data_IF_177339648943
#
_entry.id   IF_177339648943
#
_cell.length_a   1.000
_cell.length_b   1.000
_cell.length_c   1.000
_cell.angle_alpha   90.00
_cell.angle_beta   90.00
_cell.angle_gamma   90.00
#
_symmetry.space_group_name_H-M   'P 1'
#
loop_
_entity.id
_entity.type
_entity.pdbx_description
1 polymer ?
#
# COMPACT_ATOMS: atom_id res chain seq x y z
N UNK A 1 11.29 16.93 -19.11
CA UNK A 1 10.62 16.41 -18.06
C UNK A 1 10.66 16.67 -16.54
N UNK A 2 12.35 16.90 -16.33
CA UNK A 2 12.60 17.78 -14.99
C UNK A 2 12.45 18.70 -14.63
N UNK A 3 11.73 19.57 -15.98
CA UNK A 3 11.66 21.34 -15.89
C UNK A 3 9.85 21.66 -15.26
N UNK A 4 9.69 20.35 -15.37
CA UNK A 4 7.74 20.07 -14.58
C UNK A 4 7.94 20.69 -13.38
N UNK A 5 9.32 19.78 -12.31
CA UNK A 5 9.46 19.40 -11.42
C UNK A 5 9.39 20.66 -10.14
N UNK A 6 10.21 21.97 -10.60
CA UNK A 6 10.31 22.78 -10.04
C UNK A 6 9.03 24.25 -10.56
N UNK A 7 8.37 23.74 -11.12
CA UNK A 7 7.09 24.66 -11.22
C UNK A 7 6.13 23.91 -10.21
N UNK A 8 5.29 25.56 -9.98
CA UNK A 8 4.17 25.58 -8.84
C UNK A 8 3.07 24.56 -10.00
N UNK A 9 1.88 23.82 -9.55
CA UNK A 9 1.41 22.65 -9.49
C UNK A 9 -0.33 23.48 -10.77
N UNK A 10 -0.23 24.85 -9.78
CA UNK A 10 -1.40 25.81 -10.12
C UNK A 10 -1.12 26.05 -11.78
N UNK A 11 -0.08 26.06 -12.15
CA UNK A 11 0.51 26.57 -13.16
C UNK A 11 0.65 25.89 -14.57
N UNK A 12 0.41 24.35 -14.35
CA UNK A 12 0.59 23.35 -15.31
C UNK A 12 -0.86 23.28 -16.12
N UNK A 13 -0.97 22.96 -17.21
CA UNK A 13 -2.26 22.52 -17.67
C UNK A 13 -2.04 21.01 -17.52
N UNK A 14 -3.66 20.86 -17.26
CA UNK A 14 -3.99 19.32 -16.90
C UNK A 14 -2.84 17.84 -17.96
N UNK A 15 -2.57 18.34 -19.24
CA UNK A 15 -1.63 17.03 -20.07
C UNK A 15 -0.79 17.48 -18.91
N UNK A 16 0.38 18.43 -18.74
CA UNK A 16 1.60 18.68 -18.13
C UNK A 16 1.57 17.51 -16.70
N UNK A 17 -0.13 18.30 -16.06
CA UNK A 17 0.04 17.55 -14.76
C UNK A 17 0.07 15.76 -14.79
N UNK A 18 -0.68 15.56 -15.94
CA UNK A 18 -0.56 14.22 -15.87
C UNK A 18 0.04 13.35 -16.90
N UNK A 19 1.14 14.23 -16.81
CA UNK A 19 2.74 13.85 -17.51
C UNK A 19 3.59 13.89 -16.51
N UNK A 20 3.48 14.95 -15.76
CA UNK A 20 4.41 15.05 -14.26
C UNK A 20 3.90 13.76 -13.01
N UNK A 21 2.86 13.56 -13.24
CA UNK A 21 2.36 12.24 -12.04
C UNK A 21 2.68 10.88 -12.74
N UNK A 22 2.94 11.27 -13.85
CA UNK A 22 3.75 9.42 -14.52
C UNK A 22 5.21 9.33 -14.33
N UNK A 23 5.68 10.73 -14.51
CA UNK A 23 7.15 10.44 -14.15
C UNK A 23 7.49 10.78 -12.61
N UNK A 24 6.81 10.89 -11.63
CA UNK A 24 6.60 10.78 -10.29
C UNK A 24 6.15 9.31 -9.93
N UNK A 25 5.56 9.03 -10.85
CA UNK A 25 5.20 7.39 -10.42
C UNK A 25 6.59 6.63 -10.73
N UNK A 26 6.82 6.67 -11.92
CA UNK A 26 7.85 6.37 -12.62
C UNK A 26 9.32 6.31 -11.92
N UNK A 27 9.84 7.76 -11.30
CA UNK A 27 10.68 8.20 -10.93
C UNK A 27 11.13 7.81 -9.29
N UNK A 28 10.01 8.50 -9.00
CA UNK A 28 9.71 8.88 -7.35
C UNK A 28 9.60 7.67 -6.37
N UNK A 29 9.01 7.65 -5.17
CA UNK A 29 9.21 6.54 -4.69
C UNK A 29 8.03 5.95 -4.40
N UNK A 30 6.51 6.19 -5.56
CA UNK A 30 5.65 5.47 -5.93
C UNK A 30 6.43 4.17 -6.52
N UNK A 31 7.55 4.50 -7.37
CA UNK A 31 8.28 3.35 -8.20
C UNK A 31 8.34 1.99 -7.58
N UNK A 32 7.90 2.08 -6.65
CA UNK A 32 8.42 0.98 -6.02
C UNK A 32 7.26 -0.20 -5.98
N UNK A 33 5.72 0.35 -5.95
CA UNK A 33 4.35 -0.05 -6.09
C UNK A 33 4.52 0.07 -8.01
N UNK A 34 4.35 0.62 -8.55
CA UNK A 34 4.71 0.11 -10.32
C UNK A 34 5.48 -0.63 -10.86
N UNK A 35 6.62 -1.16 -9.87
CA UNK A 35 7.64 -2.15 -9.95
C UNK A 35 6.62 -3.59 -9.64
N UNK A 36 5.84 -3.53 -8.55
CA UNK A 36 4.93 -4.40 -7.73
C UNK A 36 4.10 -5.04 -8.91
N UNK A 37 3.07 -4.06 -9.36
CA UNK A 37 2.14 -3.95 -10.28
C UNK A 37 2.81 -4.80 -11.61
N UNK A 38 3.63 -4.17 -12.06
CA UNK A 38 4.53 -4.74 -13.76
C UNK A 38 5.02 -6.02 -13.58
N UNK A 39 5.44 -6.13 -12.48
CA UNK A 39 6.11 -7.53 -12.20
C UNK A 39 4.90 -8.80 -11.03
N UNK A 40 3.64 -8.58 -10.84
CA UNK A 40 2.84 -9.49 -10.16
C UNK A 40 3.61 -9.53 -8.75
N UNK A 41 4.34 -9.17 -8.11
CA UNK A 41 5.36 -9.11 -7.41
C UNK A 41 4.20 -9.54 -5.86
N UNK A 42 4.99 -9.93 -4.80
CA UNK A 42 3.88 -9.92 -3.43
C UNK A 42 4.49 -8.81 -2.52
N UNK A 43 3.75 -7.58 -2.21
CA UNK A 43 4.01 -6.77 -1.31
C UNK A 43 3.58 -7.24 0.22
N UNK A 44 4.16 -6.77 1.13
CA UNK A 44 3.74 -6.90 2.33
C UNK A 44 3.22 -4.70 2.72
N UNK A 45 2.07 -4.99 3.02
CA UNK A 45 1.80 -3.80 3.47
C UNK A 45 1.40 -3.99 5.10
N UNK A 46 1.93 -2.38 5.92
CA UNK A 46 1.74 -2.38 7.35
C UNK A 46 1.07 -1.06 7.45
N UNK A 47 -0.64 -1.60 8.14
CA UNK A 47 -1.43 -0.81 8.36
C UNK A 47 -1.54 -0.29 9.72
N UNK A 48 -2.35 1.09 10.11
CA UNK A 48 -2.14 1.84 11.20
C UNK A 48 -3.11 1.15 12.52
N UNK A 49 -4.21 0.32 11.84
CA UNK A 49 -4.66 -0.28 13.07
C UNK A 49 -3.57 -1.41 13.11
N UNK A 50 -2.47 -1.75 12.98
CA UNK A 50 -1.50 -2.59 13.52
C UNK A 50 -1.67 -4.10 12.69
N UNK A 51 -2.39 -4.15 11.67
CA UNK A 51 -2.61 -5.41 11.08
C UNK A 51 -1.72 -5.22 10.15
N UNK A 52 -1.24 -6.46 9.32
CA UNK A 52 -0.30 -6.18 8.15
C UNK A 52 -0.64 -7.08 6.75
N UNK A 53 -1.21 -6.67 5.69
CA UNK A 53 -1.43 -7.21 5.04
C UNK A 53 -0.35 -8.08 3.82
N UNK A 54 -0.25 -8.91 3.34
CA UNK A 54 0.42 -9.55 2.32
C UNK A 54 -0.68 -9.69 1.22
N UNK A 55 -0.46 -9.07 -0.09
CA UNK A 55 -1.14 -9.13 -1.27
C UNK A 55 -0.39 -8.45 -2.50
N UNK A 56 -0.98 -9.12 -3.24
CA UNK A 56 -0.27 -8.48 -4.84
C UNK A 56 -1.07 -6.97 -4.75
N UNK A 57 -0.56 -5.80 -5.74
CA UNK A 57 -1.09 -4.86 -6.25
C UNK A 57 -1.47 -5.24 -7.80
N UNK A 58 -2.58 -4.75 -7.67
CA UNK A 58 -3.44 -4.52 -9.30
C UNK A 58 -3.58 -3.04 -9.43
N UNK A 59 -3.41 -2.17 -8.62
CA UNK A 59 -4.04 -0.76 -9.12
C UNK A 59 -3.11 0.03 -7.98
N UNK A 60 -2.55 1.35 -8.22
CA UNK A 60 -2.87 2.05 -7.39
C UNK A 60 -2.74 3.85 -7.32
N UNK A 61 -2.69 4.82 -6.66
CA UNK A 61 -2.87 6.29 -7.28
C UNK A 61 -1.99 6.97 -6.44
N UNK A 62 -2.07 8.31 -6.50
CA UNK A 62 -1.48 8.84 -5.43
C UNK A 62 -0.99 9.05 -4.21
N UNK A 63 -2.60 8.86 -4.21
CA UNK A 63 -3.01 8.46 -2.49
C UNK A 63 -2.16 7.48 -2.06
N UNK A 64 -1.49 6.78 -2.70
CA UNK A 64 -1.79 5.11 -1.68
C UNK A 64 -2.71 4.49 -1.88
N UNK A 65 -4.14 4.80 -2.38
CA UNK A 65 -4.87 4.08 -2.29
C UNK A 65 -4.67 2.70 -3.22
N UNK A 66 -4.94 1.10 -2.73
CA UNK A 66 -4.63 0.30 -3.69
C UNK A 66 -6.05 -0.64 -3.84
N UNK A 67 -6.17 -0.96 -5.28
CA UNK A 67 -6.71 -2.49 -5.63
C UNK A 67 -5.80 -3.51 -5.20
N UNK A 68 -6.07 -4.58 -4.48
CA UNK A 68 -5.02 -5.71 -3.97
C UNK A 68 -5.92 -6.94 -4.53
N UNK A 69 -5.25 -7.92 -4.82
CA UNK A 69 -5.82 -9.37 -5.07
C UNK A 69 -4.61 -10.16 -4.28
N UNK A 70 -6.28 -11.52 -3.64
CA UNK A 70 -4.96 -12.36 -3.04
C UNK A 70 -4.77 -12.03 -1.80
N UNK A 71 -5.00 -11.09 -0.89
CA UNK A 71 -4.83 -10.55 0.34
C UNK A 71 -4.98 -12.01 1.26
N UNK A 72 -3.69 -11.51 2.35
CA UNK A 72 -3.62 -12.16 3.57
C UNK A 72 -3.59 -10.97 4.58
N UNK A 73 -4.68 -10.81 5.52
CA UNK A 73 -4.75 -9.92 6.10
C UNK A 73 -4.20 -10.60 7.66
N UNK A 74 -3.22 -10.46 8.35
CA UNK A 74 -2.15 -11.17 9.36
C UNK A 74 -2.39 -10.28 10.43
N UNK A 75 -3.01 -10.13 11.66
CA UNK A 75 -2.81 -9.57 13.20
C UNK A 75 -2.68 -10.92 14.36
N UNK A 76 -2.30 -10.02 15.38
CA UNK A 76 -2.40 -10.50 16.86
C UNK A 76 -3.07 -9.95 17.67
N UNK A 77 -3.82 -10.84 18.23
CA UNK A 77 -5.09 -10.84 19.32
C UNK A 77 -4.35 -11.46 20.44
N UNK A 78 -4.93 -10.66 21.40
CA UNK A 78 -4.92 -10.85 22.98
C UNK A 78 -5.56 -10.78 23.73
N UNK A 79 -6.38 -12.60 24.07
CA UNK A 79 -7.58 -12.48 24.35
C UNK A 79 -7.03 -12.21 25.45
N UNK A 80 -8.38 -11.62 26.17
CA UNK A 80 -8.49 -11.44 28.13
C UNK A 80 -9.04 -12.84 28.61
N UNK A 81 -8.75 -13.64 29.89
CA UNK A 81 -8.21 -14.27 30.47
C UNK A 81 -9.82 -13.78 31.21
N UNK A 82 -10.56 -15.48 31.85
CA UNK A 82 -11.97 -14.88 32.47
C UNK A 82 -11.33 -13.93 33.98
N UNK A 83 -10.51 -14.40 34.33
CA UNK A 83 -10.10 -13.36 35.56
C UNK A 83 -9.41 -12.09 35.08
N UNK A 84 -9.54 -11.56 33.72
CA UNK A 84 -9.04 -10.37 33.12
C UNK A 84 -8.30 -10.20 32.88
N UNK A 85 -7.01 -11.05 33.18
CA UNK A 85 -4.96 -11.21 32.56
C UNK A 85 -5.51 -11.17 30.71
N UNK A 86 -4.17 -10.58 30.46
CA UNK A 86 -3.63 -10.63 29.55
C UNK A 86 -3.12 -12.28 29.07
N UNK A 87 -3.92 -12.94 27.98
CA UNK A 87 -3.35 -14.28 27.64
C UNK A 87 -2.59 -14.27 26.52
N UNK A 88 -2.08 -15.32 26.80
CA UNK A 88 -1.20 -15.99 25.34
C UNK A 88 -1.94 -14.84 23.88
N UNK A 89 -0.42 -14.36 23.43
CA UNK A 89 -0.79 -13.49 21.72
C UNK A 89 -0.66 -14.92 21.09
N UNK A 90 -1.84 -14.85 20.39
CA UNK A 90 -2.71 -15.78 18.96
C UNK A 90 -2.67 -15.18 17.94
N UNK A 91 -1.94 -15.50 16.91
CA UNK A 91 -1.65 -15.03 15.46
C UNK A 91 -3.11 -15.44 15.04
N UNK A 92 -3.77 -14.66 14.21
CA UNK A 92 -5.02 -14.34 13.12
C UNK A 92 -4.57 -14.30 11.82
N UNK A 93 -5.05 -15.24 10.98
CA UNK A 93 -5.16 -14.92 9.99
C UNK A 93 -6.53 -14.65 9.33
N UNK A 94 -7.13 -13.98 7.94
CA UNK A 94 -8.11 -14.31 7.02
C UNK A 94 -7.52 -14.06 5.65
N UNK A 95 -8.47 -14.67 4.97
CA UNK A 95 -7.84 -14.26 2.97
C UNK A 95 -9.15 -13.78 2.49
N UNK A 96 -8.46 -12.76 1.98
CA UNK A 96 -9.76 -11.76 1.11
C UNK A 96 -9.45 -12.06 -0.41
N UNK A 97 -10.40 -11.98 -1.31
CA UNK A 97 -10.05 -12.56 -2.94
C UNK A 97 -9.65 -11.31 -3.64
N UNK A 98 -10.20 -10.27 -3.16
CA UNK A 98 -10.36 -8.65 -3.89
C UNK A 98 -10.29 -7.65 -2.83
N UNK A 99 -9.85 -6.66 -2.51
CA UNK A 99 -9.78 -5.58 -1.62
C UNK A 99 -9.24 -4.12 -1.94
N UNK A 100 -10.39 -3.20 -1.80
CA UNK A 100 -10.03 -2.03 -2.13
C UNK A 100 -9.59 -1.30 -0.53
N UNK A 101 -8.04 -1.16 -0.59
CA UNK A 101 -7.44 -0.24 0.80
C UNK A 101 -7.42 1.08 0.15
N UNK A 102 -7.86 1.89 0.95
CA UNK A 102 -7.66 3.47 1.70
C UNK A 102 -6.27 3.75 1.56
N UNK A 103 -5.39 4.36 1.42
CA UNK A 103 -3.77 4.54 1.19
C UNK A 103 -3.86 5.75 2.69
N UNK A 104 -4.73 6.07 3.19
CA UNK A 104 -4.44 6.78 4.75
C UNK A 104 -3.99 6.11 5.81
N UNK A 105 -4.62 4.78 5.55
CA UNK A 105 -4.79 3.69 6.40
C UNK A 105 -3.22 3.02 6.44
N UNK A 106 -2.59 3.00 5.28
CA UNK A 106 -1.13 2.52 5.34
C UNK A 106 0.05 3.16 5.86
N UNK A 107 1.05 2.27 6.09
CA UNK A 107 2.23 3.35 7.14
C UNK A 107 3.27 2.92 6.23
N UNK A 108 3.59 1.59 6.16
CA UNK A 108 4.61 1.20 5.71
C UNK A 108 4.36 0.20 3.94
N UNK A 109 5.39 -0.07 3.00
CA UNK A 109 5.14 -0.79 1.98
C UNK A 109 6.68 -1.72 1.71
N UNK A 110 6.16 -2.92 2.00
CA UNK A 110 8.09 -3.87 1.39
C UNK A 110 7.26 -4.44 0.41
N UNK A 111 7.74 -4.15 -1.06
CA UNK A 111 8.25 -5.15 -1.66
C UNK A 111 9.21 -6.45 -1.61
N UNK A 112 8.39 -7.36 -2.39
CA UNK A 112 9.56 -8.58 -1.76
C UNK A 112 10.38 -8.83 -3.23
N UNK A 113 11.42 -8.79 -2.87
CA UNK A 113 12.42 -9.07 -4.00
C UNK A 113 12.27 -10.63 -4.10
N UNK A 114 11.90 -11.11 -4.84
CA UNK A 114 11.62 -12.37 -5.45
C UNK A 114 11.35 -12.39 -7.12
#
# INVERSE_FOLDING_TARGET
MAEYLNRPRSELTELELAKLEEYEFSNGPLSVLQAAVKNRSQVLISCRNNKKLLARVKAFDRHSNMVLENVKEIWTDTPRTSKGKKGRPVDKSRFISKMFLRGDSVILVLRSAA
#
